data_IF_756860441686
#
_entry.id   IF_756860441686
#
_cell.length_a   1.000
_cell.length_b   1.000
_cell.length_c   1.000
_cell.angle_alpha   90.00
_cell.angle_beta   90.00
_cell.angle_gamma   90.00
#
_symmetry.space_group_name_H-M   'P 1'
#
loop_
_entity.id
_entity.type
_entity.pdbx_description
1 polymer ?
#
# COMPACT_ATOMS: atom_id res chain seq x y z
N UNK A 1 6.11 -3.93 26.88
CA UNK A 1 6.22 -2.55 26.70
C UNK A 1 4.65 -2.06 26.34
N UNK A 2 4.26 -1.40 27.05
CA UNK A 2 3.10 -1.05 26.88
C UNK A 2 2.84 -0.24 25.41
N UNK A 3 2.17 -0.52 24.70
CA UNK A 3 0.90 0.09 23.29
C UNK A 3 0.97 1.39 23.29
N UNK A 4 0.62 2.21 22.89
CA UNK A 4 0.00 3.95 22.96
C UNK A 4 -1.23 3.69 22.31
N UNK A 5 -2.52 3.71 22.91
CA UNK A 5 -3.49 3.50 21.99
C UNK A 5 -3.21 4.87 20.99
N UNK A 6 -4.19 4.35 19.91
CA UNK A 6 -4.06 5.52 19.21
C UNK A 6 -4.48 6.94 19.16
N UNK A 7 -5.20 7.53 20.11
CA UNK A 7 -5.60 8.75 20.52
C UNK A 7 -4.62 9.06 21.34
N UNK A 8 -3.30 8.67 21.69
CA UNK A 8 -2.77 9.00 23.10
C UNK A 8 -1.20 8.87 22.09
N UNK A 9 -0.66 9.40 20.80
CA UNK A 9 -0.21 9.55 19.80
C UNK A 9 -0.13 10.91 19.07
N UNK A 10 0.79 11.85 19.73
CA UNK A 10 1.00 12.85 18.86
C UNK A 10 1.14 12.90 17.21
N UNK A 11 0.01 13.93 16.54
CA UNK A 11 0.26 13.64 15.37
C UNK A 11 1.32 14.49 14.62
N UNK A 12 1.86 15.17 15.57
CA UNK A 12 3.34 15.87 14.93
C UNK A 12 4.28 14.87 14.77
N UNK A 13 4.76 13.86 15.98
CA UNK A 13 5.08 13.08 16.34
C UNK A 13 5.13 12.00 15.10
N UNK A 14 3.71 11.02 14.80
CA UNK A 14 3.67 10.52 14.07
C UNK A 14 3.77 11.09 12.61
N UNK A 15 4.01 12.24 12.10
CA UNK A 15 4.36 12.73 10.78
C UNK A 15 5.86 12.90 10.43
N UNK A 16 6.20 13.13 11.65
CA UNK A 16 7.67 12.70 11.73
C UNK A 16 8.60 11.62 11.86
N UNK A 17 8.05 10.44 12.74
CA UNK A 17 8.36 9.36 11.93
C UNK A 17 8.02 9.02 11.02
N UNK A 18 6.59 9.55 10.29
CA UNK A 18 6.78 8.75 8.94
C UNK A 18 7.55 9.50 7.94
N UNK A 19 8.18 10.55 7.80
CA UNK A 19 8.66 11.08 6.97
C UNK A 19 10.22 10.47 7.00
N UNK A 20 10.25 10.31 8.56
CA UNK A 20 12.01 9.62 8.45
C UNK A 20 11.92 8.09 7.86
N UNK A 21 11.09 6.99 8.21
CA UNK A 21 10.81 6.26 7.45
C UNK A 21 10.80 6.46 6.15
N UNK A 22 10.47 7.42 5.37
CA UNK A 22 10.24 7.76 3.87
C UNK A 22 11.97 7.75 2.88
N UNK A 23 13.08 7.49 4.11
CA UNK A 23 14.06 8.19 3.40
C UNK A 23 14.97 6.83 4.28
N UNK A 24 14.42 6.13 4.71
CA UNK A 24 14.98 4.77 5.56
C UNK A 24 15.07 3.60 4.31
N UNK A 25 16.19 2.88 3.39
CA UNK A 25 16.43 2.51 2.57
C UNK A 25 15.98 1.10 2.98
N UNK A 26 15.78 0.42 3.78
CA UNK A 26 14.89 -0.98 3.79
C UNK A 26 13.05 -0.48 3.60
N UNK A 27 12.53 0.53 4.29
CA UNK A 27 11.42 1.31 3.67
C UNK A 27 11.14 1.51 2.25
N UNK A 28 12.16 2.03 1.51
CA UNK A 28 12.29 2.21 0.25
C UNK A 28 11.99 1.08 -0.65
N UNK A 29 12.48 0.18 -0.08
CA UNK A 29 12.78 -1.24 -0.29
C UNK A 29 11.72 -1.86 -0.48
N UNK A 30 10.73 -2.00 0.57
CA UNK A 30 9.00 -2.47 0.70
C UNK A 30 7.99 -1.61 -0.26
N UNK A 31 8.51 -0.47 -0.68
CA UNK A 31 7.83 0.51 -1.32
C UNK A 31 7.91 0.08 -2.61
N UNK A 32 8.87 -0.61 -3.15
CA UNK A 32 9.12 -1.08 -4.32
C UNK A 32 8.75 -2.40 -4.70
N UNK A 33 8.52 -3.19 -3.87
CA UNK A 33 7.66 -4.41 -3.77
C UNK A 33 6.53 -4.11 -3.80
N UNK A 34 5.83 -3.10 -3.35
CA UNK A 34 4.49 -2.80 -3.19
C UNK A 34 4.14 -2.21 -4.86
N UNK A 35 5.19 -1.46 -5.25
CA UNK A 35 4.79 -0.73 -6.69
C UNK A 35 4.84 -2.13 -7.75
N UNK A 36 5.89 -3.05 -7.61
CA UNK A 36 5.87 -4.36 -8.49
C UNK A 36 4.73 -4.96 -8.08
N UNK A 37 3.89 -5.41 -7.02
CA UNK A 37 3.02 -6.20 -6.83
C UNK A 37 1.79 -5.15 -7.24
N UNK A 38 1.48 -3.84 -7.45
CA UNK A 38 0.79 -3.41 -8.06
C UNK A 38 0.46 -3.60 -9.63
N UNK A 39 1.72 -3.54 -10.49
CA UNK A 39 2.07 -3.75 -11.42
C UNK A 39 1.41 -5.58 -11.76
N UNK A 40 1.46 -6.13 -11.17
CA UNK A 40 1.27 -7.86 -10.63
C UNK A 40 -0.29 -7.69 -10.91
N UNK A 41 -0.60 -7.24 -10.45
CA UNK A 41 -1.78 -7.24 -10.16
C UNK A 41 -3.02 -6.73 -11.67
N UNK A 42 -2.22 -5.52 -12.23
CA UNK A 42 -2.96 -4.82 -13.07
C UNK A 42 -2.90 -5.55 -14.20
N UNK A 43 -1.50 -6.25 -14.28
CA UNK A 43 -1.47 -7.34 -15.35
C UNK A 43 -2.45 -9.14 -15.23
N UNK A 44 -3.15 -9.34 -13.93
CA UNK A 44 -3.70 -10.34 -13.63
C UNK A 44 -5.17 -9.73 -14.19
N UNK A 45 -5.26 -8.14 -14.17
CA UNK A 45 -6.75 -7.77 -14.40
C UNK A 45 -6.82 -7.67 -15.85
N UNK A 46 -6.00 -7.35 -16.36
CA UNK A 46 -6.02 -7.48 -18.37
C UNK A 46 -6.18 -9.06 -18.31
N UNK A 47 -5.68 -9.91 -17.99
CA UNK A 47 -5.57 -11.47 -18.42
C UNK A 47 -7.27 -11.75 -18.20
N UNK A 48 -7.41 -12.17 -19.82
CA UNK A 48 -8.58 -12.50 -20.20
C UNK A 48 -9.35 -13.68 -19.47
N UNK A 49 -8.86 -14.97 -18.88
CA UNK A 49 -9.14 -15.48 -17.90
C UNK A 49 -9.59 -15.25 -16.69
N UNK A 50 -9.04 -13.91 -16.41
CA UNK A 50 -9.37 -13.46 -14.97
C UNK A 50 -10.82 -12.57 -15.28
N UNK A 51 -10.57 -11.90 -16.37
CA UNK A 51 -11.42 -11.11 -16.94
C UNK A 51 -13.01 -11.57 -17.15
N UNK A 52 -13.16 -12.50 -17.70
CA UNK A 52 -14.15 -13.75 -18.01
C UNK A 52 -14.89 -14.22 -16.74
N UNK A 53 -13.78 -14.50 -16.01
CA UNK A 53 -14.40 -14.75 -14.20
C UNK A 53 -14.64 -13.45 -13.11
N UNK A 54 -15.74 -13.44 -13.08
CA UNK A 54 -16.47 -11.75 -12.26
C UNK A 54 -16.00 -11.93 -11.01
N UNK A 55 -15.81 -13.18 -10.05
CA UNK A 55 -15.27 -12.73 -8.93
C UNK A 55 -13.70 -12.91 -8.36
N UNK A 56 -13.23 -13.61 -9.48
CA UNK A 56 -11.51 -12.88 -9.10
C UNK A 56 -11.09 -11.28 -9.77
N UNK A 57 -12.00 -10.79 -10.83
CA UNK A 57 -12.14 -9.53 -10.86
C UNK A 57 -12.08 -8.36 -10.42
N UNK A 58 -13.07 -8.85 -9.49
CA UNK A 58 -13.42 -7.92 -8.12
C UNK A 58 -12.46 -7.87 -7.41
N UNK A 59 -11.98 -9.61 -6.91
CA UNK A 59 -10.91 -9.69 -5.94
C UNK A 59 -9.54 -8.97 -6.18
N UNK A 60 -9.30 -8.94 -7.58
CA UNK A 60 -8.39 -8.53 -8.09
C UNK A 60 -8.16 -6.71 -7.98
N UNK A 61 -9.38 -5.84 -8.09
CA UNK A 61 -10.05 -4.66 -8.06
C UNK A 61 -9.54 -4.40 -6.59
N UNK A 62 -9.77 -4.60 -5.67
CA UNK A 62 -10.15 -4.83 -4.33
C UNK A 62 -8.75 -4.47 -3.94
N UNK A 63 -7.92 -5.88 -4.56
CA UNK A 63 -6.52 -5.73 -4.17
C UNK A 63 -5.79 -4.53 -4.79
N UNK A 64 -5.73 -4.35 -6.03
CA UNK A 64 -5.41 -2.88 -6.56
C UNK A 64 -5.72 -1.53 -6.09
N UNK A 65 -6.92 -0.95 -5.43
CA UNK A 65 -7.07 0.02 -4.64
C UNK A 65 -6.73 -0.37 -3.62
N UNK A 66 -6.56 -1.37 -2.68
CA UNK A 66 -5.96 -1.26 -1.35
C UNK A 66 -4.41 -0.85 -1.88
N UNK A 67 -3.62 -1.86 -2.58
CA UNK A 67 -2.41 -1.14 -2.78
C UNK A 67 -2.05 0.69 -3.29
N UNK A 68 -3.21 1.08 -4.05
CA UNK A 68 -2.88 2.09 -4.42
C UNK A 68 -3.10 3.20 -3.52
N UNK A 69 -3.86 3.14 -2.63
CA UNK A 69 -4.61 3.44 -1.47
C UNK A 69 -3.46 4.05 -0.62
N UNK A 70 -2.81 2.86 -0.35
CA UNK A 70 -1.36 3.13 0.74
C UNK A 70 -0.29 3.80 0.03
N UNK A 71 -0.15 3.76 -1.18
CA UNK A 71 0.69 3.69 -2.10
C UNK A 71 0.78 5.55 -2.15
N UNK A 72 -0.52 5.95 -2.06
CA UNK A 72 -1.01 7.48 -2.41
C UNK A 72 -0.96 8.26 -1.03
N UNK A 73 -0.74 7.32 0.04
CA UNK A 73 -0.84 8.03 1.39
C UNK A 73 0.56 8.04 2.02
N UNK A 74 1.52 7.17 1.20
CA UNK A 74 2.58 7.25 1.76
C UNK A 74 3.68 8.03 0.69
N UNK A 75 2.98 8.38 -0.67
CA UNK A 75 3.78 9.59 -1.33
C UNK A 75 3.01 10.74 -0.90
N UNK A 76 2.28 10.82 -0.31
CA UNK A 76 1.85 12.38 0.55
C UNK A 76 2.54 12.64 1.63
N UNK A 77 3.08 11.87 2.13
CA UNK A 77 4.30 12.43 3.16
C UNK A 77 5.33 13.22 2.90
#
# INVERSE_FOLDING_TARGET
VKRKKYHEVDPQEAITALRSLKNDPNFKKYIEVREQMREETIRELQNRKNIENQNLHFHFTGKLEAIDEELDNFYSL
#
